data_IF_415239678709
#
_entry.id   IF_415239678709
#
_cell.length_a   1.000
_cell.length_b   1.000
_cell.length_c   1.000
_cell.angle_alpha   90.00
_cell.angle_beta   90.00
_cell.angle_gamma   90.00
#
_symmetry.space_group_name_H-M   'P 1'
#
loop_
_entity.id
_entity.type
_entity.pdbx_description
1 polymer ?
#
# COMPACT_ATOMS: atom_id res chain seq x y z
N UNK A 1 -7.38 -23.07 -2.30
CA UNK A 1 -8.02 -21.71 -1.21
C UNK A 1 -6.86 -20.51 -1.91
N UNK A 2 -7.65 -19.71 -1.94
CA UNK A 2 -6.87 -18.59 -2.98
C UNK A 2 -5.50 -18.19 -2.29
N UNK A 3 -4.63 -17.30 -2.58
CA UNK A 3 -4.05 -16.08 -2.12
C UNK A 3 -4.10 -15.11 -3.15
N UNK A 4 -4.27 -13.90 -2.72
CA UNK A 4 -4.84 -12.79 -3.20
C UNK A 4 -3.52 -11.51 -3.01
N UNK A 5 -2.80 -10.91 -4.18
CA UNK A 5 -1.57 -10.09 -4.05
C UNK A 5 -1.82 -8.63 -4.65
N UNK A 6 -1.20 -7.94 -4.02
CA UNK A 6 -1.60 -6.57 -4.83
C UNK A 6 -0.29 -5.95 -4.53
N UNK A 7 0.26 -5.26 -6.09
CA UNK A 7 1.10 -3.96 -5.64
C UNK A 7 0.45 -2.94 -4.86
N UNK A 8 1.31 -1.69 -4.78
CA UNK A 8 0.96 -0.62 -3.84
C UNK A 8 0.84 0.33 -4.63
N UNK A 9 2.04 0.74 -5.61
CA UNK A 9 1.74 2.04 -6.41
C UNK A 9 0.92 2.35 -7.03
N UNK A 10 -0.33 2.85 -7.24
CA UNK A 10 -0.93 2.78 -8.34
C UNK A 10 -1.88 1.95 -8.31
N UNK A 11 -1.90 1.22 -7.85
CA UNK A 11 -2.78 -0.31 -7.54
C UNK A 11 -3.88 -0.21 -6.26
N UNK A 12 -3.43 0.21 -5.65
CA UNK A 12 -4.10 0.33 -3.90
C UNK A 12 -3.77 1.52 -3.58
N UNK A 13 -2.74 2.07 -3.16
CA UNK A 13 -2.65 4.10 -3.13
C UNK A 13 -1.57 4.64 -4.43
N UNK A 14 -1.67 6.33 -4.24
CA UNK A 14 -0.62 6.51 -4.61
C UNK A 14 0.04 7.15 -3.00
N UNK A 15 1.11 6.50 -2.75
CA UNK A 15 2.13 6.86 -1.77
C UNK A 15 2.74 8.38 -1.65
N UNK A 16 2.83 8.80 -2.74
CA UNK A 16 4.04 9.93 -3.25
C UNK A 16 4.34 11.35 -1.92
N UNK A 17 2.54 11.74 -2.00
CA UNK A 17 2.54 12.83 -1.15
C UNK A 17 2.37 12.35 0.42
N UNK A 18 2.47 11.22 0.80
CA UNK A 18 2.63 10.88 2.32
C UNK A 18 4.33 10.96 2.77
N UNK A 19 5.63 10.61 1.41
CA UNK A 19 6.20 10.15 1.83
C UNK A 19 7.12 10.45 3.25
N UNK A 20 7.69 11.17 2.63
CA UNK A 20 8.12 12.52 3.98
C UNK A 20 7.25 12.62 5.10
N UNK A 21 6.25 12.53 5.10
CA UNK A 21 5.18 12.29 6.25
C UNK A 21 6.09 10.79 7.32
N UNK A 22 5.66 9.95 6.36
CA UNK A 22 6.19 8.74 7.17
C UNK A 22 7.83 8.60 7.47
N UNK A 23 8.55 8.92 6.62
CA UNK A 23 9.84 9.40 6.71
C UNK A 23 10.08 9.72 8.31
N UNK A 24 9.47 10.90 8.47
CA UNK A 24 9.60 11.60 10.17
C UNK A 24 9.23 10.31 10.91
N UNK A 25 8.04 9.61 10.55
CA UNK A 25 7.97 8.84 12.10
C UNK A 25 8.87 7.76 12.30
N UNK A 26 9.50 7.17 11.30
CA UNK A 26 10.85 6.18 11.40
C UNK A 26 11.73 6.69 11.03
N UNK A 27 11.85 8.01 10.95
CA UNK A 27 13.66 8.74 11.08
C UNK A 27 14.72 7.89 11.57
N UNK A 28 13.99 7.29 12.84
CA UNK A 28 15.54 6.21 13.42
C UNK A 28 15.98 5.27 12.80
N UNK A 29 15.08 4.42 11.80
CA UNK A 29 15.34 3.74 10.84
C UNK A 29 16.43 4.16 10.20
N UNK A 30 16.13 5.20 9.41
CA UNK A 30 16.97 5.99 8.34
C UNK A 30 18.26 6.83 8.70
N UNK A 31 18.16 6.97 10.41
CA UNK A 31 19.52 7.35 10.75
C UNK A 31 20.66 5.89 10.99
N UNK A 32 19.94 5.11 11.51
CA UNK A 32 20.93 3.77 11.14
C UNK A 32 21.45 3.80 10.20
N UNK A 33 20.52 3.38 9.04
CA UNK A 33 21.40 3.27 7.49
C UNK A 33 22.55 4.77 7.12
N UNK A 34 21.69 5.73 7.26
CA UNK A 34 22.78 6.79 6.61
C UNK A 34 23.48 7.62 7.57
N UNK A 35 23.56 7.12 8.65
CA UNK A 35 24.29 7.90 9.87
C UNK A 35 24.36 7.37 10.93
N UNK A 36 25.30 5.98 11.15
CA UNK A 36 25.62 5.41 12.05
C UNK A 36 26.21 5.98 13.39
N UNK A 37 26.85 6.80 13.15
CA UNK A 37 27.15 7.79 14.42
C UNK A 37 26.36 8.59 15.28
N UNK A 38 25.35 8.94 14.44
CA UNK A 38 24.05 9.57 14.85
C UNK A 38 23.48 9.09 15.63
N UNK A 39 23.29 7.92 15.14
CA UNK A 39 21.95 6.60 15.64
C UNK A 39 22.50 6.62 17.18
N UNK A 40 23.63 6.30 16.96
CA UNK A 40 23.74 5.90 19.21
C UNK A 40 23.55 7.11 19.97
N UNK A 41 22.65 8.30 19.52
CA UNK A 41 22.72 9.10 20.24
C UNK A 41 21.17 9.51 19.78
N UNK A 42 20.36 8.68 19.32
CA UNK A 42 19.21 8.82 19.01
C UNK A 42 18.33 8.81 20.06
N UNK A 43 17.41 9.90 20.57
CA UNK A 43 16.82 9.74 22.04
C UNK A 43 15.55 8.73 21.86
N UNK A 44 15.72 7.61 22.89
CA UNK A 44 14.64 6.91 22.49
C UNK A 44 13.33 7.16 23.14
N UNK A 45 13.09 8.51 23.82
CA UNK A 45 11.93 9.25 24.25
C UNK A 45 11.34 9.60 22.35
N UNK A 46 12.24 10.32 22.17
CA UNK A 46 11.87 10.48 20.86
C UNK A 46 11.25 9.53 19.88
N UNK A 47 11.94 8.55 19.71
CA UNK A 47 11.15 6.82 19.33
C UNK A 47 9.99 6.91 19.52
N UNK A 48 9.77 6.49 20.60
CA UNK A 48 8.40 6.26 21.70
C UNK A 48 7.58 6.97 21.10
N UNK A 49 7.96 8.70 21.74
CA UNK A 49 6.46 9.72 20.77
C UNK A 49 6.54 9.89 19.34
N UNK A 50 7.24 9.60 18.15
CA UNK A 50 6.96 9.02 17.11
C UNK A 50 6.20 7.93 16.70
N UNK A 51 6.40 6.78 17.25
CA UNK A 51 5.79 5.68 17.34
C UNK A 51 4.02 6.17 17.54
N UNK A 52 4.13 6.35 19.10
CA UNK A 52 2.62 7.25 19.20
C UNK A 52 1.83 7.63 18.05
N UNK A 53 3.10 8.89 17.65
CA UNK A 53 1.97 9.91 16.89
C UNK A 53 2.02 9.11 15.41
N UNK A 54 2.81 8.35 15.15
CA UNK A 54 2.29 7.68 13.71
C UNK A 54 0.97 6.75 13.79
N UNK A 55 0.98 6.18 15.03
CA UNK A 55 -0.21 5.01 15.37
C UNK A 55 -1.75 6.43 15.47
N UNK A 56 -1.57 7.40 15.99
CA UNK A 56 -2.67 8.52 15.71
C UNK A 56 -2.47 9.01 14.21
N UNK A 57 -1.87 8.88 13.87
CA UNK A 57 -1.82 9.59 12.11
C UNK A 57 -2.68 8.27 11.68
N UNK A 58 -1.74 7.37 11.57
CA UNK A 58 -2.76 5.69 11.19
C UNK A 58 -4.55 5.98 11.38
N UNK A 59 -4.60 6.38 12.41
CA UNK A 59 -6.02 6.45 12.98
C UNK A 59 -7.02 7.14 12.38
N UNK A 60 -6.33 8.64 12.54
CA UNK A 60 -6.69 9.74 11.82
C UNK A 60 -6.93 10.13 10.14
N UNK A 61 -5.60 9.34 9.51
CA UNK A 61 -6.26 9.06 7.94
C UNK A 61 -7.47 7.80 8.25
N UNK A 62 -7.42 6.70 8.85
CA UNK A 62 -8.55 5.84 8.19
C UNK A 62 -9.97 6.56 8.83
N UNK A 63 -9.76 7.29 9.90
CA UNK A 63 -11.33 8.10 10.24
C UNK A 63 -11.39 9.42 8.68
N UNK A 64 -10.67 9.79 8.08
CA UNK A 64 -10.95 10.73 7.24
C UNK A 64 -11.21 9.71 5.30
N UNK A 65 -10.57 8.72 5.57
CA UNK A 65 -11.14 8.10 4.40
C UNK A 65 -11.96 7.09 4.52
N UNK A 66 -12.88 7.07 5.28
CA UNK A 66 -13.55 6.31 5.85
C UNK A 66 -15.27 7.57 5.81
N UNK A 67 -14.81 8.91 5.78
CA UNK A 67 -15.76 10.36 6.06
C UNK A 67 -16.64 10.28 4.56
N UNK A 68 -17.78 11.13 4.63
CA UNK A 68 -18.07 11.66 3.53
C UNK A 68 -17.33 12.59 2.46
N UNK A 69 -16.16 13.03 2.86
CA UNK A 69 -14.93 13.55 1.87
C UNK A 69 -13.58 13.09 1.85
N UNK A 70 -13.53 11.51 1.69
CA UNK A 70 -12.53 10.70 2.27
C UNK A 70 -11.16 12.04 1.83
N UNK A 71 -9.52 10.77 2.25
CA UNK A 71 -8.90 12.08 1.58
C UNK A 71 -7.84 11.64 0.30
N UNK A 72 -8.46 10.26 0.02
CA UNK A 72 -8.16 9.99 -1.25
C UNK A 72 -6.29 9.24 -1.80
N UNK A 73 -6.43 9.03 0.03
CA UNK A 73 -4.81 7.44 -0.28
C UNK A 73 -5.49 6.17 -0.95
N UNK A 74 -6.44 6.10 -1.07
CA UNK A 74 -7.01 4.49 -1.10
C UNK A 74 -7.80 4.68 -2.41
N UNK A 75 -7.58 3.61 -3.42
CA UNK A 75 -8.31 3.58 -4.43
C UNK A 75 -9.47 3.56 -4.20
N UNK A 76 -10.51 4.40 -4.96
CA UNK A 76 -12.22 4.51 -4.49
C UNK A 76 -12.66 2.56 -4.63
N UNK A 77 -13.00 2.03 -3.74
CA UNK A 77 -13.62 0.93 -3.73
C UNK A 77 -13.04 0.33 -2.73
N UNK A 78 -11.90 0.20 -2.88
CA UNK A 78 -10.84 -1.00 -2.26
C UNK A 78 -11.56 -1.54 -0.60
N UNK A 79 -11.79 -0.48 -0.08
CA UNK A 79 -12.01 -0.69 1.20
C UNK A 79 -13.32 -1.88 1.28
N UNK A 80 -14.28 -1.37 0.32
CA UNK A 80 -15.40 -2.87 -0.11
C UNK A 80 -14.82 -4.55 -0.28
N UNK A 81 -13.49 -4.36 -1.16
CA UNK A 81 -12.90 -4.99 -1.55
C UNK A 81 -11.66 -5.97 -0.58
N UNK A 82 -11.66 -5.16 0.65
CA UNK A 82 -10.56 -6.05 1.43
C UNK A 82 -11.53 -5.95 2.71
N UNK A 83 -13.01 -5.65 2.94
CA UNK A 83 -13.76 -6.19 3.92
C UNK A 83 -14.51 -7.61 3.30
N UNK A 84 -14.90 -7.66 1.93
CA UNK A 84 -15.71 -8.97 1.53
C UNK A 84 -13.85 -10.03 1.03
N UNK A 85 -12.59 -9.77 1.42
CA UNK A 85 -11.51 -10.67 1.20
C UNK A 85 -10.98 -10.81 2.58
N UNK A 86 -11.77 -10.26 3.51
CA UNK A 86 -11.95 -10.45 5.41
C UNK A 86 -12.58 -11.32 5.29
N UNK A 87 -14.04 -11.27 4.96
CA UNK A 87 -15.10 -12.41 5.06
C UNK A 87 -14.10 -13.94 4.56
N UNK A 88 -13.76 -13.45 3.45
CA UNK A 88 -13.44 -15.01 2.25
C UNK A 88 -12.20 -15.56 3.54
N UNK A 89 -11.17 -14.74 3.96
CA UNK A 89 -9.94 -15.03 4.52
C UNK A 89 -10.90 -15.80 6.12
N UNK A 90 -11.48 -15.84 7.14
CA UNK A 90 -12.22 -16.01 7.96
C UNK A 90 -13.18 -17.39 7.82
N UNK A 91 -13.72 -17.36 6.36
CA UNK A 91 -14.19 -18.49 5.68
C UNK A 91 -13.03 -19.59 4.96
N UNK A 92 -12.33 -19.27 5.49
CA UNK A 92 -10.85 -20.62 5.19
C UNK A 92 -10.81 -20.08 3.33
N UNK A 93 -11.30 -19.48 2.87
CA UNK A 93 -11.71 -19.10 1.41
C UNK A 93 -10.22 -18.94 0.61
N UNK A 94 -9.82 -17.71 0.95
CA UNK A 94 -8.53 -17.23 0.97
C UNK A 94 -7.37 -17.35 2.21
N UNK A 95 -6.41 -18.05 1.86
CA UNK A 95 -5.42 -18.30 2.90
C UNK A 95 -4.74 -17.22 3.21
N UNK A 96 -4.26 -16.09 2.25
CA UNK A 96 -3.25 -14.88 2.52
C UNK A 96 -3.90 -13.97 1.40
N UNK A 97 -3.85 -12.30 2.16
CA UNK A 97 -3.31 -11.62 1.65
C UNK A 97 -2.21 -10.71 1.89
N UNK A 98 -2.03 -10.43 0.79
CA UNK A 98 -0.58 -9.28 0.63
C UNK A 98 -0.31 -8.20 0.30
N UNK A 99 0.76 -7.63 0.14
CA UNK A 99 1.25 -6.58 -0.70
C UNK A 99 2.60 -6.70 -1.14
N UNK A 100 2.90 -6.91 -2.25
CA UNK A 100 4.11 -7.03 -3.09
C UNK A 100 4.56 -6.21 -4.25
N UNK A 101 5.09 -4.77 -3.66
CA UNK A 101 5.67 -4.02 -4.21
C UNK A 101 6.94 -3.88 -4.89
N UNK A 102 7.37 -3.12 -5.75
CA UNK A 102 8.45 -2.59 -6.22
C UNK A 102 8.82 -1.13 -5.09
N UNK A 103 8.23 -0.94 -4.61
CA UNK A 103 8.39 0.40 -3.27
C UNK A 103 9.55 -0.03 -2.38
N UNK A 104 10.71 0.56 -2.32
CA UNK A 104 11.65 0.60 -1.86
C UNK A 104 11.59 0.46 0.02
N UNK A 105 10.67 1.42 -0.05
CA UNK A 105 10.34 2.37 1.54
C UNK A 105 9.30 1.30 2.11
N UNK A 106 9.77 0.28 2.94
CA UNK A 106 8.65 -0.70 3.86
C UNK A 106 7.32 0.51 4.19
N UNK A 107 8.08 1.35 5.15
CA UNK A 107 6.76 1.91 6.16
C UNK A 107 5.85 2.61 4.98
N UNK A 108 5.94 2.64 3.61
CA UNK A 108 4.58 3.05 2.87
C UNK A 108 4.09 2.01 2.76
N UNK A 109 4.56 0.63 2.31
CA UNK A 109 3.43 -0.56 2.44
C UNK A 109 2.87 -0.51 3.61
N UNK A 110 3.22 -0.67 4.97
CA UNK A 110 2.82 -0.95 6.61
C UNK A 110 1.56 0.47 6.49
N UNK A 111 2.06 1.36 6.05
CA UNK A 111 1.08 2.68 6.32
C UNK A 111 0.03 2.41 6.03
N UNK A 112 -0.62 1.63 4.28
CA UNK A 112 -1.24 1.78 4.11
C UNK A 112 -2.28 0.00 4.50
N UNK A 113 -0.85 -0.44 4.91
CA UNK A 113 -2.07 -1.87 5.58
C UNK A 113 -2.48 -1.37 6.12
N UNK A 114 -1.91 -0.60 7.50
CA UNK A 114 -2.33 -0.46 8.82
C UNK A 114 -3.32 0.53 8.95
N UNK A 115 -3.48 1.53 7.74
CA UNK A 115 -5.05 2.28 7.58
C UNK A 115 -6.27 1.70 7.43
N UNK A 116 -5.67 0.38 6.29
CA UNK A 116 -6.94 -0.77 5.64
C UNK A 116 -7.05 -1.59 7.27
N UNK A 117 -6.09 -2.32 7.74
CA UNK A 117 -6.60 -2.66 8.96
C UNK A 117 -7.64 -2.37 10.04
N UNK A 118 -7.23 -0.99 10.11
CA UNK A 118 -7.54 0.15 10.74
C UNK A 118 -9.23 0.32 10.87
N UNK A 119 -9.58 0.42 9.73
CA UNK A 119 -10.95 0.84 8.67
C UNK A 119 -11.59 -0.89 8.73
N UNK A 120 -11.20 -1.95 8.17
CA UNK A 120 -12.19 -2.89 8.43
C UNK A 120 -11.87 -4.00 9.79
N UNK A 121 -10.98 -3.63 10.60
CA UNK A 121 -10.76 -4.28 11.97
C UNK A 121 -10.34 -5.40 11.89
N UNK A 122 -9.38 -5.86 11.03
CA UNK A 122 -8.97 -7.43 10.57
C UNK A 122 -7.85 -7.24 10.58
N UNK A 123 -6.93 -8.32 10.98
CA UNK A 123 -5.28 -8.11 10.57
C UNK A 123 -5.13 -9.06 8.95
N UNK A 124 -5.72 -8.57 7.94
CA UNK A 124 -5.89 -9.34 6.95
C UNK A 124 -4.81 -9.31 6.25
N UNK A 125 -3.96 -8.51 5.87
CA UNK A 125 -2.96 -8.31 4.96
C UNK A 125 -1.39 -8.66 5.96
N UNK A 126 -1.25 -10.08 5.07
CA UNK A 126 -0.39 -10.52 6.57
C UNK A 126 1.20 -10.44 6.32
N UNK A 127 1.70 -9.87 5.24
CA UNK A 127 2.85 -9.42 4.71
C UNK A 127 3.20 -8.28 4.02
N UNK A 128 4.09 -7.82 3.68
CA UNK A 128 4.32 -6.01 2.92
C UNK A 128 5.65 -6.44 2.51
N UNK A 129 6.01 -7.02 1.10
CA UNK A 129 7.19 -7.48 0.30
C UNK A 129 7.30 -5.92 -0.26
N UNK A 130 8.59 -5.23 0.20
CA UNK A 130 9.25 -4.09 -0.21
C UNK A 130 10.10 -4.57 -1.28
N UNK A 131 10.97 -3.64 -2.04
CA UNK A 131 11.80 -3.80 -3.29
C UNK A 131 13.62 -4.10 -2.04
N UNK A 132 13.38 -4.12 -1.00
CA UNK A 132 14.52 -4.74 -0.01
C UNK A 132 14.05 -5.68 0.73
N UNK A 133 12.96 -6.29 0.75
CA UNK A 133 12.89 -7.35 1.42
C UNK A 133 13.47 -8.56 0.82
N UNK A 134 14.40 -9.72 2.25
CA UNK A 134 15.12 -10.67 1.78
C UNK A 134 14.76 -11.81 1.26
N UNK A 135 13.27 -11.87 0.22
CA UNK A 135 12.84 -13.12 -0.39
C UNK A 135 12.68 -12.98 -1.72
N UNK A 136 13.33 -11.55 -1.73
CA UNK A 136 13.26 -11.14 -3.19
C UNK A 136 14.40 -11.31 -4.31
N UNK A 137 15.98 -11.97 -3.50
CA UNK A 137 16.70 -12.17 -4.40
C UNK A 137 16.61 -12.42 -5.82
N UNK A 138 15.88 -13.38 -5.99
CA UNK A 138 15.28 -13.65 -7.43
C UNK A 138 15.25 -12.81 -8.17
N UNK A 139 14.44 -11.88 -7.63
CA UNK A 139 13.65 -10.73 -8.71
C UNK A 139 14.75 -9.70 -9.15
N UNK A 140 15.65 -9.87 -8.34
CA UNK A 140 17.11 -9.01 -8.39
C UNK A 140 18.36 -9.05 -9.03
N UNK A 141 17.76 -10.24 -9.96
CA UNK A 141 18.74 -11.07 -11.03
C UNK A 141 18.48 -10.08 -12.08
N UNK A 142 17.43 -9.57 -12.27
CA UNK A 142 16.92 -8.77 -13.63
C UNK A 142 16.94 -7.18 -12.88
N UNK A 143 17.59 -6.71 -13.89
CA UNK A 143 18.02 -5.30 -14.03
C UNK A 143 16.56 -4.58 -13.87
N UNK A 144 16.01 -4.92 -14.55
CA UNK A 144 14.38 -4.51 -14.99
C UNK A 144 13.48 -4.43 -13.83
N UNK A 145 13.99 -4.71 -12.82
CA UNK A 145 12.72 -4.45 -11.60
C UNK A 145 11.67 -5.52 -11.62
N UNK A 146 11.62 -6.07 -12.22
CA UNK A 146 10.84 -7.83 -12.34
C UNK A 146 10.14 -8.91 -11.26
N UNK A 147 8.95 -8.49 -11.13
CA UNK A 147 8.22 -9.36 -9.80
C UNK A 147 8.46 -11.00 -11.10
N UNK A 148 9.01 -12.09 -10.01
CA UNK A 148 8.81 -13.15 -11.00
C UNK A 148 7.98 -14.07 -10.10
N UNK A 149 7.55 -15.22 -10.58
CA UNK A 149 7.38 -16.68 -10.21
C UNK A 149 7.32 -16.71 -8.86
N UNK A 150 8.78 -17.43 -9.33
CA UNK A 150 9.65 -17.88 -8.16
C UNK A 150 9.69 -17.32 -7.10
N UNK A 151 9.92 -15.99 -6.86
CA UNK A 151 9.89 -14.73 -5.58
C UNK A 151 8.02 -15.65 -4.69
N UNK A 152 6.89 -14.98 -5.46
CA UNK A 152 5.91 -15.31 -5.10
C UNK A 152 5.56 -16.05 -4.63
N UNK A 153 6.35 -17.30 -5.37
CA UNK A 153 5.63 -18.74 -4.97
C UNK A 153 6.35 -19.15 -3.67
N UNK A 154 7.83 -18.51 -3.15
CA UNK A 154 8.20 -18.50 -1.99
C UNK A 154 7.75 -18.19 -0.99
N UNK A 155 7.25 -16.76 -1.51
CA UNK A 155 6.74 -15.61 -0.38
C UNK A 155 4.94 -16.45 -0.15
N UNK A 156 4.84 -17.30 -1.10
CA UNK A 156 3.04 -17.75 -0.50
C UNK A 156 3.94 -19.53 0.30
N UNK A 157 4.66 -20.10 -0.38
CA UNK A 157 4.97 -21.51 0.16
C UNK A 157 5.29 -20.97 2.08
N UNK A 158 4.44 -21.91 2.74
CA UNK A 158 5.06 -22.17 3.95
C UNK A 158 4.63 -24.12 4.00
N UNK A 159 5.45 -24.79 3.51
CA UNK A 159 5.09 -25.94 3.36
C UNK A 159 4.51 -27.18 2.40
N UNK A 160 3.40 -26.24 1.41
CA UNK A 160 2.47 -26.88 0.47
C UNK A 160 3.05 -26.31 -0.84
N UNK A 161 3.11 -27.18 -2.02
CA UNK A 161 2.90 -26.17 -3.35
C UNK A 161 2.01 -25.43 -3.67
N UNK A 162 1.78 -24.68 -4.24
CA UNK A 162 0.86 -23.32 -4.56
C UNK A 162 0.90 -23.64 -6.09
N UNK A 163 -0.58 -23.96 -6.32
CA UNK A 163 -0.48 -24.02 -8.39
C UNK A 163 -0.89 -22.61 -8.42
N UNK A 164 -0.57 -21.86 -9.74
CA UNK A 164 -0.86 -20.40 -10.04
C UNK A 164 -2.64 -19.93 -10.17
N UNK A 165 -3.07 -21.33 -10.67
CA UNK A 165 -4.66 -21.13 -10.67
C UNK A 165 -5.18 -20.16 -9.33
N UNK A 166 -4.34 -20.96 -8.00
CA UNK A 166 -4.66 -20.28 -6.88
C UNK A 166 -4.25 -18.97 -6.57
N UNK A 167 -3.59 -18.04 -7.31
CA UNK A 167 -2.68 -17.04 -7.45
C UNK A 167 -3.68 -16.12 -7.89
N UNK A 168 -4.29 -14.92 -7.24
CA UNK A 168 -4.92 -13.38 -8.15
C UNK A 168 -3.80 -12.45 -7.53
N UNK A 169 -3.01 -12.07 -8.61
CA UNK A 169 -2.06 -10.56 -9.13
C UNK A 169 -2.66 -9.75 -9.29
N UNK A 170 -2.81 -8.01 -8.67
CA UNK A 170 -2.91 -7.05 -9.12
C UNK A 170 -2.01 -6.02 -9.06
N UNK A 171 -1.78 -5.08 -9.99
CA UNK A 171 -0.57 -4.29 -10.70
C UNK A 171 -1.02 -3.69 -11.86
N UNK A 172 -0.62 -2.25 -11.59
CA UNK A 172 -1.09 -1.44 -12.97
C UNK A 172 -0.20 -1.86 -13.95
N UNK A 173 1.36 -2.37 -13.40
CA UNK A 173 2.32 -2.85 -14.56
C UNK A 173 2.26 -4.03 -15.10
N UNK A 174 2.72 -4.35 -16.26
CA UNK A 174 2.93 -6.29 -16.54
C UNK A 174 4.57 -6.51 -16.20
N UNK A 175 4.67 -8.02 -15.06
CA UNK A 175 5.84 -8.23 -15.04
C UNK A 175 5.93 -9.68 -16.19
N UNK A 176 6.33 -9.85 -16.77
CA UNK A 176 6.52 -10.68 -17.86
C UNK A 176 6.27 -12.03 -17.28
N UNK A 177 7.37 -12.49 -16.44
CA UNK A 177 7.79 -13.55 -16.10
C UNK A 177 6.54 -13.89 -15.47
N UNK A 178 6.09 -13.11 -14.60
CA UNK A 178 4.75 -13.41 -13.33
C UNK A 178 3.13 -13.29 -14.60
N UNK A 179 2.98 -12.54 -15.13
CA UNK A 179 2.02 -12.58 -16.13
C UNK A 179 2.14 -14.26 -16.98
N UNK A 180 3.45 -14.53 -17.39
CA UNK A 180 3.28 -15.53 -17.95
C UNK A 180 3.11 -16.78 -17.21
N UNK A 181 3.52 -16.90 -15.68
CA UNK A 181 3.11 -18.19 -14.92
C UNK A 181 1.62 -18.40 -14.60
N UNK A 182 0.83 -16.81 -14.12
CA UNK A 182 -0.31 -16.34 -13.33
C UNK A 182 -1.63 -16.39 -14.53
N UNK A 183 -0.93 -16.36 -16.17
CA UNK A 183 -2.04 -16.14 -17.24
C UNK A 183 -3.44 -15.61 -16.80
N UNK A 184 -4.20 -15.85 -17.03
CA UNK A 184 -5.68 -15.39 -16.54
C UNK A 184 -5.76 -14.67 -14.81
N UNK A 185 -4.63 -15.45 -13.93
CA UNK A 185 -5.50 -14.83 -12.83
C UNK A 185 -3.80 -13.84 -12.61
N UNK A 186 -3.31 -12.84 -13.32
CA UNK A 186 -2.80 -11.46 -13.57
C UNK A 186 -3.83 -10.56 -13.72
N UNK A 187 -3.93 -9.61 -13.42
CA UNK A 187 -4.80 -8.88 -13.56
C UNK A 187 -3.74 -7.15 -13.72
N UNK A 188 -3.79 -6.56 -14.71
CA UNK A 188 -3.41 -5.47 -14.72
C UNK A 188 -4.36 -4.81 -14.87
N UNK A 189 -4.74 -3.56 -13.92
CA UNK A 189 -5.46 -2.74 -12.89
C UNK A 189 -4.86 -1.14 -13.97
N UNK A 190 -6.31 -0.37 -14.02
CA UNK A 190 -5.61 0.98 -14.39
C UNK A 190 -4.61 1.23 -13.61
N UNK A 191 -3.93 2.12 -13.88
CA UNK A 191 -3.25 3.16 -12.33
C UNK A 191 -4.26 4.13 -12.05
N UNK A 192 -3.88 3.93 -10.50
CA UNK A 192 -4.67 5.09 -9.79
C UNK A 192 -4.08 6.54 -9.14
N UNK A 193 -4.35 6.95 -10.44
CA UNK A 193 -3.60 8.35 -10.40
C UNK A 193 -4.83 9.77 -9.19
N UNK A 194 -4.09 9.43 -7.82
CA UNK A 194 -4.83 10.51 -7.08
C UNK A 194 -3.45 11.40 -6.04
N UNK A 195 -3.20 12.42 -6.01
CA UNK A 195 -2.43 13.21 -5.30
C UNK A 195 -3.16 13.72 -4.07
N UNK A 196 -3.08 13.32 -3.17
CA UNK A 196 -3.75 13.86 -1.69
C UNK A 196 -3.02 14.88 -1.79
N UNK A 197 -3.91 16.21 -1.21
CA UNK A 197 -3.22 17.84 -1.33
C UNK A 197 -2.51 17.74 -0.01
N UNK A 198 -1.80 18.27 -0.15
CA UNK A 198 -0.69 18.94 1.24
C UNK A 198 -1.30 19.25 2.52
N UNK A 199 -2.30 20.35 2.65
CA UNK A 199 -2.61 20.77 3.32
C UNK A 199 -3.66 19.90 4.26
N UNK A 200 -4.35 18.86 3.63
CA UNK A 200 -4.79 17.66 4.07
C UNK A 200 -4.01 16.63 5.15
N UNK A 201 -3.38 16.56 4.21
CA UNK A 201 -2.28 15.45 5.18
C UNK A 201 -1.62 16.04 6.29
N UNK A 202 -1.31 17.66 6.06
CA UNK A 202 -0.53 18.78 7.49
C UNK A 202 -1.41 18.38 8.60
N UNK A 203 -2.67 19.05 7.93
CA UNK A 203 -3.66 19.11 9.22
C UNK A 203 -3.47 17.71 10.43
N UNK A 204 -3.54 16.79 9.79
CA UNK A 204 -3.63 15.48 10.40
C UNK A 204 -2.34 15.05 10.67
N UNK A 205 -1.09 15.06 10.79
CA UNK A 205 0.20 14.89 10.97
C UNK A 205 0.12 16.72 12.03
N UNK A 206 0.56 17.26 11.68
CA UNK A 206 0.49 18.32 12.99
C UNK A 206 -0.38 17.72 14.41
N UNK A 207 -1.47 17.67 13.90
CA UNK A 207 -2.20 17.16 15.52
C UNK A 207 -1.95 15.70 16.11
N UNK A 208 -1.05 14.80 14.94
CA UNK A 208 -1.01 13.68 15.77
C UNK A 208 0.41 13.66 16.70
N UNK A 209 1.35 14.78 16.08
CA UNK A 209 2.52 14.87 16.82
C UNK A 209 2.27 15.54 17.79
N UNK A 210 1.10 16.96 17.72
CA UNK A 210 0.78 17.45 19.33
C UNK A 210 0.65 16.73 20.47
N UNK A 211 -0.77 15.81 19.89
CA UNK A 211 -0.84 14.66 21.12
C UNK A 211 -0.31 13.90 21.49
N UNK A 212 0.95 13.44 20.48
CA UNK A 212 1.76 12.59 20.77
C UNK A 212 3.26 13.10 22.00
N UNK A 213 2.90 14.35 21.77
CA UNK A 213 3.88 15.13 22.86
C UNK A 213 5.23 15.35 21.81
N UNK A 214 5.61 15.04 20.37
CA UNK A 214 6.77 14.77 19.55
C UNK A 214 7.34 16.22 20.38
N UNK A 215 9.06 15.59 20.18
CA UNK A 215 9.95 17.22 20.54
C UNK A 215 10.57 17.66 18.59
N UNK A 216 9.52 18.48 18.59
CA UNK A 216 9.69 18.90 17.05
C UNK A 216 11.19 19.36 16.58
N UNK A 217 11.69 19.83 17.52
CA UNK A 217 13.24 20.46 17.77
C UNK A 217 13.92 19.74 17.27
N UNK A 218 14.37 18.48 18.36
CA UNK A 218 15.04 16.75 18.12
C UNK A 218 14.72 16.53 16.81
N UNK A 219 13.53 16.32 16.26
CA UNK A 219 12.96 15.96 15.08
C UNK A 219 13.77 16.38 13.98
N UNK A 220 13.52 17.97 13.95
CA UNK A 220 14.46 18.43 12.41
C UNK A 220 15.90 18.42 12.62
N UNK A 221 16.76 18.16 13.67
CA UNK A 221 18.09 18.03 13.56
C UNK A 221 18.02 16.46 12.65
N UNK A 222 17.53 15.59 12.93
CA UNK A 222 17.62 13.92 12.68
C UNK A 222 17.43 13.85 11.00
N UNK A 223 16.00 14.83 10.32
CA UNK A 223 15.65 15.20 9.34
C UNK A 223 16.48 15.76 8.38
N UNK A 224 17.20 16.75 9.24
CA UNK A 224 18.37 17.89 8.48
C UNK A 224 19.40 16.66 7.69
N UNK A 225 19.98 15.75 8.85
CA UNK A 225 20.93 15.00 8.47
C UNK A 225 20.75 13.76 7.65
N UNK A 226 19.53 12.97 7.41
CA UNK A 226 18.73 12.44 6.44
C UNK A 226 18.75 12.75 5.18
N UNK A 227 18.30 13.96 5.41
CA UNK A 227 18.16 14.54 3.78
C UNK A 227 19.46 15.20 3.43
N UNK A 228 20.53 15.62 4.24
CA UNK A 228 22.00 15.78 3.41
C UNK A 228 22.20 14.58 3.19
N UNK A 229 22.36 13.66 3.70
CA UNK A 229 22.67 12.02 3.31
C UNK A 229 21.79 11.72 1.61
N UNK A 230 20.47 12.07 1.49
CA UNK A 230 20.09 12.23 0.40
C UNK A 230 20.29 13.53 -1.05
N UNK A 231 21.35 14.13 -1.01
CA UNK A 231 21.59 15.71 -1.34
C UNK A 231 20.49 16.54 -1.84
N UNK A 232 19.93 16.48 -0.53
CA UNK A 232 18.60 17.34 -0.66
C UNK A 232 19.17 19.12 -0.82
N UNK A 233 18.40 19.91 -1.35
CA UNK A 233 19.00 20.96 -0.82
C UNK A 233 17.78 21.56 0.02
N UNK A 234 18.55 22.11 1.30
CA UNK A 234 17.81 22.71 2.03
C UNK A 234 18.02 24.26 2.45
N UNK A 235 16.55 24.74 2.46
CA UNK A 235 16.65 26.13 2.77
C UNK A 235 16.88 26.46 4.07
N UNK A 236 18.16 27.05 4.77
CA UNK A 236 18.80 27.54 5.91
C UNK A 236 18.25 28.37 6.77
N UNK A 237 17.03 27.57 7.83
CA UNK A 237 16.86 28.16 9.02
C UNK A 237 17.42 27.92 10.04
N UNK A 238 17.90 29.31 10.26
CA UNK A 238 19.20 29.09 12.03
C UNK A 238 17.80 29.33 12.61
N UNK A 239 16.64 29.97 12.77
CA UNK A 239 16.20 29.63 13.90
C UNK A 239 14.66 28.82 14.04
N UNK A 240 14.87 27.79 13.55
CA UNK A 240 13.24 26.72 12.75
C UNK A 240 12.99 25.93 13.72
N UNK A 241 12.88 25.99 14.93
CA UNK A 241 12.33 24.97 16.03
C UNK A 241 11.06 23.99 16.07
N UNK A 242 10.40 25.39 15.16
CA UNK A 242 8.70 24.88 15.57
C UNK A 242 7.93 23.88 14.56
N UNK A 243 6.87 23.60 14.60
CA UNK A 243 6.27 22.06 13.72
C UNK A 243 5.98 23.14 12.80
N UNK A 244 5.42 24.37 12.51
CA UNK A 244 5.65 24.88 11.00
C UNK A 244 6.79 24.98 10.06
N UNK A 245 7.62 24.78 11.06
CA UNK A 245 9.20 24.66 10.10
C UNK A 245 9.42 23.30 9.68
N UNK A 246 8.97 22.59 10.02
CA UNK A 246 8.95 21.15 9.53
C UNK A 246 7.99 21.14 8.51
N UNK A 247 7.04 21.56 8.49
CA UNK A 247 5.65 21.52 7.65
C UNK A 247 6.12 22.17 5.98
N UNK A 248 6.73 23.19 6.55
CA UNK A 248 7.62 24.10 4.97
C UNK A 248 8.66 23.38 4.75
N UNK A 249 9.33 22.44 5.67
CA UNK A 249 10.23 21.90 5.02
C UNK A 249 9.71 20.94 4.25
N UNK A 250 8.63 19.69 4.23
CA UNK A 250 8.07 18.76 4.33
C UNK A 250 7.14 19.08 2.89
N UNK A 251 6.70 20.56 2.63
CA UNK A 251 5.66 21.00 1.79
C UNK A 251 7.24 21.38 0.87
N UNK A 252 8.37 21.80 0.85
CA UNK A 252 9.02 22.12 -0.04
C UNK A 252 9.51 20.69 -1.25
N UNK A 253 9.49 19.93 -0.52
CA UNK A 253 9.87 18.39 -0.81
C UNK A 253 9.13 17.39 -1.52
N UNK A 254 7.65 18.20 -1.31
CA UNK A 254 6.33 17.15 -1.66
C UNK A 254 5.89 18.05 -3.29
N UNK A 255 6.61 18.44 -4.02
CA UNK A 255 5.89 19.71 -4.90
C UNK A 255 5.57 18.31 -5.93
N UNK A 256 4.27 18.81 -6.84
CA UNK A 256 3.51 17.79 -7.23
C UNK A 256 3.71 18.04 -8.63
N UNK A 257 3.84 16.82 -9.00
CA UNK A 257 3.26 16.58 -10.70
C UNK A 257 1.66 16.33 -10.63
N UNK A 258 1.02 17.47 -10.56
CA UNK A 258 -0.51 17.04 -10.71
C UNK A 258 -0.73 16.11 -11.90
N UNK A 259 -1.31 15.08 -11.58
CA UNK A 259 -1.92 13.98 -12.83
C UNK A 259 -3.14 14.13 -12.51
N UNK A 260 -4.04 14.45 -13.47
CA UNK A 260 -5.70 14.77 -13.83
C UNK A 260 -6.49 13.16 -12.83
N UNK A 261 -6.88 13.90 -11.69
CA UNK A 261 -7.95 13.13 -11.05
C UNK A 261 -8.81 11.90 -12.18
N UNK A 262 -8.75 11.07 -11.85
CA UNK A 262 -9.39 9.84 -12.19
C UNK A 262 -10.73 9.85 -11.38
N UNK A 263 -12.52 10.16 -12.10
CA UNK A 263 -13.04 9.80 -11.28
C UNK A 263 -14.04 8.65 -11.08
N UNK A 264 -14.29 8.40 -9.81
CA UNK A 264 -14.62 7.11 -9.24
C UNK A 264 -15.86 6.48 -9.76
N UNK A 265 -16.66 6.98 -10.54
CA UNK A 265 -17.55 6.48 -11.21
C UNK A 265 -17.20 5.13 -11.74
N UNK A 266 -16.22 5.36 -12.76
CA UNK A 266 -15.53 3.89 -13.23
C UNK A 266 -14.20 3.36 -13.44
N UNK A 267 -14.12 3.53 -12.05
CA UNK A 267 -12.65 2.59 -11.33
C UNK A 267 -12.96 1.31 -12.22
N UNK A 268 -12.57 0.79 -13.40
CA UNK A 268 -12.42 -0.59 -13.97
C UNK A 268 -11.32 -1.41 -13.04
N UNK A 269 -10.56 -1.09 -12.31
CA UNK A 269 -9.71 -1.95 -11.46
C UNK A 269 -10.19 -2.63 -9.92
N UNK A 270 -11.43 -1.33 -9.49
CA UNK A 270 -12.01 -1.89 -8.63
C UNK A 270 -12.90 -3.34 -8.73
N UNK A 271 -13.41 -2.73 -10.32
CA UNK A 271 -14.23 -3.66 -10.83
C UNK A 271 -13.85 -5.16 -10.88
N UNK A 272 -12.69 -5.11 -11.41
CA UNK A 272 -11.64 -6.33 -11.71
C UNK A 272 -11.29 -7.38 -10.37
N UNK A 273 -11.11 -6.30 -9.35
CA UNK A 273 -11.02 -6.87 -8.01
C UNK A 273 -11.94 -7.59 -7.40
N UNK A 274 -13.14 -6.67 -7.64
CA UNK A 274 -14.57 -7.09 -7.46
C UNK A 274 -15.19 -8.75 -8.33
N UNK A 275 -14.84 -8.59 -8.89
CA UNK A 275 -15.02 -10.16 -9.88
C UNK A 275 -14.44 -11.05 -9.89
N UNK A 276 -13.09 -10.94 -8.66
CA UNK A 276 -11.96 -12.19 -8.20
C UNK A 276 -12.69 -12.31 -7.05
N UNK A 277 -13.07 -11.44 -6.46
CA UNK A 277 -13.93 -11.70 -5.18
C UNK A 277 -15.18 -12.45 -5.40
N UNK A 278 -15.87 -12.05 -6.04
CA UNK A 278 -16.71 -12.84 -6.46
C UNK A 278 -16.93 -14.64 -7.19
N UNK A 279 -15.80 -14.83 -7.66
CA UNK A 279 -15.14 -15.92 -8.30
C UNK A 279 -14.80 -16.50 -7.10
N UNK A 280 -14.10 -16.18 -6.10
CA UNK A 280 -13.89 -16.77 -4.74
C UNK A 280 -15.00 -17.22 -3.65
N UNK A 281 -15.75 -16.26 -3.79
CA UNK A 281 -17.15 -17.14 -3.50
C UNK A 281 -17.78 -18.05 -4.07
N UNK A 282 -17.91 -18.61 -5.46
CA UNK A 282 -18.37 -19.14 -5.96
C UNK A 282 -17.43 -20.98 -6.12
N UNK A 283 -16.20 -20.44 -5.87
CA UNK A 283 -15.57 -21.66 -6.00
C UNK A 283 -16.12 -22.78 -5.17
N UNK A 284 -16.70 -23.04 -4.02
CA UNK A 284 -17.27 -23.74 -3.15
C UNK A 284 -18.56 -23.91 -2.98
N UNK A 285 -19.58 -23.33 -3.68
CA UNK A 285 -20.59 -23.26 -3.90
C UNK A 285 -20.71 -24.76 -4.91
N UNK A 286 -21.47 -25.93 -4.17
CA UNK A 286 -21.52 -27.19 -4.28
C UNK A 286 -22.31 -26.52 -5.97
N UNK A 287 -21.29 -27.25 -7.06
CA UNK A 287 -21.95 -27.30 -8.03
C UNK A 287 -23.11 -28.41 -8.01
N UNK A 288 -23.94 -27.93 -7.90
CA UNK A 288 -25.81 -28.57 -8.38
C UNK A 288 -25.58 -29.33 -9.88
N UNK A 289 -25.82 -30.49 -9.79
CA UNK A 289 -25.46 -31.12 -11.74
C UNK A 289 -25.80 -30.59 -12.10
N UNK A 290 -25.84 -29.83 -13.35
CA UNK A 290 -25.67 -29.30 -14.00
C UNK A 290 -27.20 -30.61 -14.87
N UNK A 291 -28.51 -30.18 -14.52
CA UNK A 291 -29.75 -30.97 -15.52
C UNK A 291 -29.12 -30.82 -16.79
N UNK A 292 -28.53 -31.54 -17.63
CA UNK A 292 -28.24 -31.34 -19.07
C UNK A 292 -30.07 -31.02 -19.81
N UNK A 293 -30.21 -29.96 -20.05
CA UNK A 293 -31.50 -29.84 -20.46
C UNK A 293 -30.72 -28.75 -21.75
N UNK A 294 -30.65 -30.10 -22.59
CA UNK A 294 -31.04 -29.12 -24.06
C UNK A 294 -31.53 -28.23 -24.29
N UNK A 295 -31.58 -26.87 -24.49
CA UNK A 295 -32.13 -25.89 -25.17
C UNK A 295 -31.86 -25.75 -26.52
N UNK A 296 -32.04 -25.88 -27.26
CA UNK A 296 -31.88 -25.23 -28.88
C UNK A 296 -32.19 -24.11 -28.91
N UNK A 297 -31.49 -22.94 -28.99
CA UNK A 297 -32.08 -21.97 -29.88
C UNK A 297 -32.34 -21.76 -31.46
N UNK A 298 -33.23 -21.80 -31.42
CA UNK A 298 -34.03 -21.26 -32.83
C UNK A 298 -34.02 -19.52 -32.73
N UNK A 299 -32.96 -19.37 -33.80
CA UNK A 299 -33.01 -17.61 -34.54
C UNK A 299 -34.11 -17.36 -35.44
N UNK A 300 -35.22 -16.70 -35.32
CA UNK A 300 -35.78 -16.26 -35.67
C UNK A 300 -35.38 -15.04 -36.54
N UNK A 301 -35.15 -14.66 -37.84
CA UNK A 301 -34.68 -13.72 -38.82
C UNK A 301 -36.39 -13.12 -38.51
N UNK A 302 -36.21 -11.81 -38.58
CA UNK A 302 -37.45 -11.02 -38.89
C UNK A 302 -37.05 -10.26 -40.15
N UNK A 303 -38.30 -10.95 -41.27
CA UNK A 303 -37.77 -10.11 -42.92
C UNK A 303 -38.54 -8.64 -42.45
#
# INVERSE_FOLDING_TARGET
MSYVVFDLDLTLADITSFYYFLISFHIKEFVLETSPNLFSFFPEELHKRLQKAYQLFVERVAVQEESSNPLGLLRPGILDIMRDLAIQYHKKRVKKVMIYSNNRYLPSLQFVRDVIHRIINTNLITECVHWNHPRRDNDRVDMNYSKTWDTLHSLCMKGSAIEPKNVYFFDDQIHIQLHHALQENYYQVPAYHYTVSFDRIKEIYESAMYDAEVNVSSLIVYMMDVMEAENQTFPFYPNGNSIRDLLHILESLSKPLPWPNSSSERDEGYHMMKDVVQEIKKQIAPKRPKRHTMKQRRYTIKR
#
